data_IF_694435930903
#
_entry.id   IF_694435930903
#
_cell.length_a   1.000
_cell.length_b   1.000
_cell.length_c   1.000
_cell.angle_alpha   90.00
_cell.angle_beta   90.00
_cell.angle_gamma   90.00
#
_symmetry.space_group_name_H-M   'P 1'
#
loop_
_entity.id
_entity.type
_entity.pdbx_description
1 polymer ?
#
# COMPACT_ATOMS: atom_id res chain seq x y z
N UNK A 1 13.36 10.82 2.56
CA UNK A 1 13.19 10.19 1.83
C UNK A 1 13.61 10.50 0.17
N UNK A 2 14.79 10.23 -0.14
CA UNK A 2 15.02 11.10 -1.50
C UNK A 2 13.72 10.00 -2.55
N UNK A 3 13.53 10.70 -3.16
CA UNK A 3 12.45 10.49 -4.57
C UNK A 3 10.92 10.18 -3.97
N UNK A 4 10.34 10.82 -2.23
CA UNK A 4 9.15 10.68 -2.31
C UNK A 4 8.36 11.45 -3.48
N UNK A 5 8.13 12.29 -4.01
CA UNK A 5 7.30 12.87 -5.01
C UNK A 5 6.91 11.94 -5.90
N UNK A 6 8.46 11.47 -6.80
CA UNK A 6 7.79 10.57 -7.82
C UNK A 6 7.18 9.11 -7.00
N UNK A 7 7.71 8.61 -6.01
CA UNK A 7 6.53 7.56 -5.31
C UNK A 7 4.86 7.56 -4.85
N UNK A 8 4.98 9.16 -4.91
CA UNK A 8 3.33 9.31 -4.63
C UNK A 8 2.95 9.59 -6.10
N UNK A 9 3.72 10.08 -6.56
CA UNK A 9 2.71 10.50 -7.90
C UNK A 9 2.28 8.87 -8.54
N UNK A 10 3.56 8.14 -8.34
CA UNK A 10 3.63 6.47 -9.06
C UNK A 10 1.97 5.42 -8.19
N UNK A 11 1.96 5.90 -6.62
CA UNK A 11 1.40 5.38 -5.79
C UNK A 11 -0.27 6.06 -6.55
N UNK A 12 -0.63 7.55 -6.95
CA UNK A 12 -1.60 8.50 -7.19
C UNK A 12 -2.02 7.69 -8.33
N UNK A 13 -1.13 7.40 -9.21
CA UNK A 13 -1.41 6.77 -10.98
C UNK A 13 -1.88 5.37 -10.77
N UNK A 14 -1.27 4.38 -10.14
CA UNK A 14 -1.91 2.94 -9.79
C UNK A 14 -3.49 3.35 -9.26
N UNK A 15 -3.86 4.42 -8.24
CA UNK A 15 -4.93 4.29 -7.99
C UNK A 15 -6.24 5.09 -8.84
N UNK A 16 -5.59 5.68 -9.79
CA UNK A 16 -6.31 6.12 -10.65
C UNK A 16 -6.77 4.89 -11.82
N UNK A 17 -5.52 4.45 -12.18
CA UNK A 17 -5.68 3.34 -13.19
C UNK A 17 -7.02 2.43 -12.61
N UNK A 18 -6.82 1.97 -11.44
CA UNK A 18 -7.69 1.09 -10.72
C UNK A 18 -9.22 1.30 -11.15
N UNK A 19 -9.77 2.82 -10.82
CA UNK A 19 -10.68 3.12 -10.95
C UNK A 19 -11.31 3.49 -12.21
N UNK A 20 -10.43 3.96 -13.60
CA UNK A 20 -10.73 3.04 -15.05
C UNK A 20 -10.97 2.08 -15.35
N UNK A 21 -10.16 0.73 -14.57
CA UNK A 21 -10.33 -0.38 -15.41
C UNK A 21 -11.26 -1.14 -14.37
N UNK A 22 -11.67 -0.49 -13.61
CA UNK A 22 -12.99 -1.34 -12.90
C UNK A 22 -14.13 -0.83 -13.55
N UNK A 23 -14.53 0.70 -14.31
CA UNK A 23 -15.23 1.02 -15.09
C UNK A 23 -15.52 0.14 -16.30
N UNK A 24 -14.02 0.11 -16.80
CA UNK A 24 -14.04 -0.32 -18.82
C UNK A 24 -14.84 -2.18 -18.15
N UNK A 25 -14.27 -2.77 -17.33
CA UNK A 25 -14.35 -4.18 -17.60
C UNK A 25 -15.68 -4.73 -16.42
N UNK A 26 -16.56 -3.62 -15.73
CA UNK A 26 -17.99 -3.87 -15.50
C UNK A 26 -18.67 -4.73 -16.10
N UNK A 27 -18.60 -4.70 -17.36
CA UNK A 27 -20.09 -5.23 -18.68
C UNK A 27 -19.38 -6.86 -18.29
N UNK A 28 -17.88 -7.07 -18.55
CA UNK A 28 -17.16 -8.12 -18.42
C UNK A 28 -17.30 -9.14 -17.45
N UNK A 29 -17.88 -8.41 -15.88
CA UNK A 29 -18.22 -8.48 -14.32
C UNK A 29 -17.16 -8.78 -13.78
N UNK A 30 -16.04 -8.25 -13.82
CA UNK A 30 -14.60 -7.88 -13.77
C UNK A 30 -14.60 -7.05 -12.44
N UNK A 31 -14.02 -6.98 -11.30
CA UNK A 31 -13.82 -5.79 -9.91
C UNK A 31 -12.49 -5.78 -10.35
N UNK A 32 -12.55 -4.13 -10.24
CA UNK A 32 -10.85 -4.12 -10.16
C UNK A 32 -10.76 -3.46 -8.31
N UNK A 33 -9.68 -3.42 -8.10
CA UNK A 33 -9.73 -3.13 -6.37
C UNK A 33 -7.74 -2.83 -6.42
N UNK A 34 -7.86 -1.87 -5.68
CA UNK A 34 -6.39 -1.37 -4.71
C UNK A 34 -6.26 -1.90 -3.43
N UNK A 35 -4.92 -2.16 -2.95
CA UNK A 35 -4.98 -2.61 -1.74
C UNK A 35 -3.61 -1.20 -1.36
N UNK A 36 -3.97 -0.47 -0.49
CA UNK A 36 -2.84 0.65 0.07
C UNK A 36 -2.26 -0.02 1.43
N UNK A 37 -1.21 -0.97 1.13
CA UNK A 37 -0.19 -0.65 2.75
C UNK A 37 0.66 0.16 2.91
N UNK A 38 0.62 0.80 4.35
CA UNK A 38 1.79 1.60 4.97
C UNK A 38 2.82 0.96 5.28
N UNK A 39 3.57 1.61 6.46
CA UNK A 39 4.80 0.89 6.61
C UNK A 39 4.54 -0.68 7.05
N UNK A 40 5.01 -1.72 6.76
CA UNK A 40 4.68 -3.23 6.73
C UNK A 40 6.37 -3.77 6.67
N UNK A 41 6.30 -5.03 7.60
CA UNK A 41 7.10 -5.64 7.87
C UNK A 41 7.65 -6.35 6.67
N UNK A 42 9.22 -6.32 6.32
CA UNK A 42 9.61 -7.45 5.73
C UNK A 42 9.63 -6.66 3.92
N UNK A 43 8.90 -5.50 3.77
CA UNK A 43 9.44 -4.00 2.75
C UNK A 43 10.90 -3.99 2.80
N UNK A 44 11.73 -4.34 2.03
CA UNK A 44 13.19 -4.46 1.49
C UNK A 44 13.51 -2.85 1.34
N UNK A 45 13.13 -1.54 1.69
CA UNK A 45 12.98 -0.40 2.03
C UNK A 45 13.37 -0.37 3.15
N UNK A 46 12.99 -0.87 4.38
CA UNK A 46 13.12 -0.66 5.52
C UNK A 46 13.83 -1.27 6.57
N UNK A 47 15.44 -1.99 6.37
CA UNK A 47 15.91 -2.90 7.01
C UNK A 47 16.53 -2.43 8.10
N UNK A 48 16.51 -1.41 7.98
CA UNK A 48 17.34 -0.57 9.39
C UNK A 48 16.22 -0.63 10.44
N UNK A 49 16.46 -0.64 11.58
CA UNK A 49 15.81 -0.99 13.01
C UNK A 49 15.79 0.78 13.48
N UNK A 50 17.10 1.44 13.30
CA UNK A 50 16.90 2.79 13.74
C UNK A 50 15.91 3.32 12.66
N UNK A 51 15.86 3.12 11.57
CA UNK A 51 14.58 3.73 10.62
C UNK A 51 13.02 3.12 10.96
N UNK A 52 12.92 1.92 11.25
CA UNK A 52 11.60 1.25 11.68
C UNK A 52 11.19 2.42 13.01
N UNK A 53 12.14 2.21 13.79
CA UNK A 53 11.59 3.04 14.65
C UNK A 53 11.13 4.63 14.49
N UNK A 54 11.99 4.83 14.07
CA UNK A 54 11.44 6.44 13.41
C UNK A 54 10.09 6.37 12.40
N UNK A 55 9.71 5.71 11.67
CA UNK A 55 8.76 5.62 11.14
C UNK A 55 7.53 5.22 12.32
N UNK A 56 7.76 3.99 12.46
CA UNK A 56 6.97 3.53 13.62
C UNK A 56 6.05 5.20 14.65
N UNK A 57 6.92 6.34 14.65
CA UNK A 57 6.48 7.35 15.82
C UNK A 57 5.11 8.13 14.87
N UNK A 58 5.28 8.02 14.10
CA UNK A 58 4.51 8.32 12.74
C UNK A 58 2.93 7.61 12.90
N UNK A 59 3.09 6.40 12.98
CA UNK A 59 1.78 5.44 13.14
C UNK A 59 1.32 5.45 14.54
N UNK A 60 -0.14 5.03 14.85
CA UNK A 60 -1.19 5.04 15.92
C UNK A 60 -0.62 3.83 16.70
N UNK A 61 -0.17 2.32 16.16
CA UNK A 61 0.03 1.54 16.79
C UNK A 61 1.44 1.43 17.13
N UNK A 62 2.15 2.75 17.11
CA UNK A 62 3.87 2.68 17.32
C UNK A 62 4.61 1.68 16.76
N UNK A 63 4.05 0.77 15.50
CA UNK A 63 4.89 -0.49 15.20
C UNK A 63 4.46 -0.25 13.49
N UNK A 64 5.13 -0.92 13.13
CA UNK A 64 5.07 -1.72 11.56
C UNK A 64 3.97 -2.39 11.51
N UNK A 65 3.03 -2.59 10.25
CA UNK A 65 1.85 -3.39 10.23
C UNK A 65 2.83 -4.77 9.76
N UNK A 66 2.07 -6.08 10.07
CA UNK A 66 2.62 -7.15 9.95
C UNK A 66 1.58 -7.31 8.84
N UNK A 67 2.24 -8.35 7.60
CA UNK A 67 1.75 -9.12 6.26
C UNK A 67 0.04 -9.75 6.24
N UNK A 68 0.28 -10.39 7.56
CA UNK A 68 -0.84 -10.61 8.17
C UNK A 68 -2.09 -9.95 8.24
N UNK A 69 -1.76 -8.89 8.64
CA UNK A 69 -3.28 -7.98 8.71
C UNK A 69 -3.40 -7.08 7.42
N UNK A 70 -3.28 -7.42 6.36
CA UNK A 70 -3.35 -7.32 5.16
C UNK A 70 -3.57 -8.22 4.26
N UNK A 71 -3.26 -9.38 4.51
CA UNK A 71 -3.53 -10.64 4.02
C UNK A 71 -5.32 -10.74 3.96
N UNK A 72 -5.80 -10.86 4.76
CA UNK A 72 -7.07 -10.80 4.83
C UNK A 72 -7.96 -9.79 3.86
N UNK A 73 -7.78 -8.52 3.85
CA UNK A 73 -8.17 -7.59 2.70
C UNK A 73 -8.15 -8.14 1.49
N UNK A 74 -6.90 -8.99 0.95
CA UNK A 74 -6.60 -9.13 -0.12
C UNK A 74 -7.89 -10.77 -0.64
N UNK A 75 -7.81 -11.72 0.26
CA UNK A 75 -8.35 -12.40 -0.03
C UNK A 75 -10.34 -12.27 -0.22
N UNK A 76 -10.52 -10.96 0.49
CA UNK A 76 -11.86 -10.64 0.46
C UNK A 76 -12.09 -9.87 -0.82
N UNK A 77 -11.21 -9.29 -1.54
CA UNK A 77 -11.22 -8.11 -2.36
C UNK A 77 -11.40 -9.22 -4.14
#
# INVERSE_FOLDING_TARGET
>A
MANGSAYCAAQAGVLNLTRALALEWARSGITVNALGAGWTEGMGLIADEALKQQLARYLPHRRLAQPQEIAGAAVYL
#
